data_IF_395047993764
#
_entry.id   IF_395047993764
#
_cell.length_a   1.000
_cell.length_b   1.000
_cell.length_c   1.000
_cell.angle_alpha   90.00
_cell.angle_beta   90.00
_cell.angle_gamma   90.00
#
_symmetry.space_group_name_H-M   'P 1'
#
loop_
_entity.id
_entity.type
_entity.pdbx_description
1 polymer ?
#
# COMPACT_ATOMS: atom_id res chain seq x y z
N UNK A 1 1.63 -15.42 -15.45
CA UNK A 1 1.02 -15.38 -15.67
C UNK A 1 -0.69 -14.56 -14.98
N UNK A 2 -0.10 -14.78 -13.63
CA UNK A 2 -1.36 -14.17 -12.72
C UNK A 2 -1.30 -12.99 -12.91
N UNK A 3 -0.16 -11.74 -12.49
CA UNK A 3 -0.20 -10.88 -13.09
C UNK A 3 -1.01 -9.69 -14.11
N UNK A 4 -0.29 -10.38 -15.71
CA UNK A 4 -1.41 -10.07 -16.57
C UNK A 4 -2.81 -10.35 -15.99
N UNK A 5 -3.35 -11.91 -15.65
CA UNK A 5 -4.91 -12.06 -15.54
C UNK A 5 -5.89 -10.45 -15.05
N UNK A 6 -5.02 -10.52 -13.71
CA UNK A 6 -5.19 -9.75 -12.53
C UNK A 6 -5.22 -8.06 -13.08
N UNK A 7 -4.37 -7.79 -14.13
CA UNK A 7 -4.56 -6.57 -14.46
C UNK A 7 -5.66 -6.42 -15.54
N UNK A 8 -5.36 -7.50 -16.48
CA UNK A 8 -6.82 -7.55 -17.72
C UNK A 8 -8.59 -7.66 -16.72
N UNK A 9 -8.61 -8.35 -15.47
CA UNK A 9 -9.80 -7.86 -15.14
C UNK A 9 -10.23 -6.46 -14.25
N UNK A 10 -8.80 -5.83 -13.81
CA UNK A 10 -9.03 -4.40 -13.76
C UNK A 10 -9.22 -3.61 -14.46
N UNK A 11 -9.02 -3.78 -15.71
CA UNK A 11 -8.75 -2.79 -17.41
C UNK A 11 -10.52 -3.23 -17.73
N UNK A 12 -11.42 -4.56 -17.01
CA UNK A 12 -12.78 -4.58 -17.74
C UNK A 12 -13.64 -4.36 -16.66
N UNK A 13 -12.93 -3.56 -15.27
CA UNK A 13 -14.15 -3.25 -14.46
C UNK A 13 -14.37 -1.59 -15.35
N UNK A 14 -15.89 -1.01 -14.66
CA UNK A 14 -16.54 0.34 -14.97
C UNK A 14 -16.27 0.98 -14.28
N UNK A 15 -15.05 1.80 -14.39
CA UNK A 15 -14.68 2.96 -13.51
C UNK A 15 -15.30 4.00 -12.97
N UNK A 16 -16.85 4.31 -13.63
CA UNK A 16 -17.58 4.94 -12.94
C UNK A 16 -18.99 3.96 -12.10
N UNK A 17 -18.78 2.83 -12.31
CA UNK A 17 -19.80 2.22 -10.93
C UNK A 17 -18.72 1.82 -10.53
N UNK A 18 -17.26 1.91 -10.03
CA UNK A 18 -16.34 1.53 -8.95
C UNK A 18 -16.73 3.01 -8.26
N UNK A 19 -16.08 3.88 -9.12
CA UNK A 19 -16.30 5.78 -7.97
C UNK A 19 -17.61 5.81 -7.51
N UNK A 20 -18.61 5.09 -7.93
CA UNK A 20 -19.87 5.78 -7.71
C UNK A 20 -20.21 4.21 -6.58
N UNK A 21 -19.83 3.13 -6.05
CA UNK A 21 -19.90 2.47 -5.20
C UNK A 21 -18.86 3.17 -4.07
N UNK A 22 -17.51 3.44 -4.47
CA UNK A 22 -16.67 3.52 -3.67
C UNK A 22 -16.90 5.08 -2.55
N UNK A 23 -17.73 5.93 -3.38
CA UNK A 23 -17.91 7.20 -2.74
C UNK A 23 -19.24 7.63 -1.98
N UNK A 24 -19.96 6.32 -2.54
CA UNK A 24 -21.64 6.24 -1.53
C UNK A 24 -20.44 6.49 0.19
N UNK A 25 -21.70 7.04 0.60
CA UNK A 25 -21.51 7.32 2.48
C UNK A 25 -21.07 6.51 3.23
N UNK A 26 -20.82 6.28 4.52
CA UNK A 26 -19.89 5.24 5.64
C UNK A 26 -20.35 3.51 5.10
N UNK A 27 -21.34 3.69 4.55
CA UNK A 27 -20.81 1.88 4.10
C UNK A 27 -20.71 1.54 2.56
N UNK A 28 -19.47 2.39 1.83
CA UNK A 28 -18.98 2.04 0.82
C UNK A 28 -19.00 0.38 0.91
N UNK A 29 -19.53 0.01 -0.35
CA UNK A 29 -18.91 -1.66 -0.26
C UNK A 29 -17.70 -1.69 -1.57
N UNK A 30 -16.91 -2.63 -1.02
CA UNK A 30 -16.04 -3.25 -1.74
C UNK A 30 -16.41 -3.68 -2.99
N UNK A 31 -14.92 -3.15 -4.35
CA UNK A 31 -16.04 -3.83 -5.53
C UNK A 31 -15.15 -4.91 -5.89
N UNK A 32 -15.54 -6.14 -6.00
CA UNK A 32 -14.47 -7.20 -6.42
C UNK A 32 -14.56 -6.73 -7.96
N UNK A 33 -12.93 -7.37 -7.83
CA UNK A 33 -12.06 -7.49 -8.90
C UNK A 33 -12.57 -8.98 -9.88
N UNK A 34 -11.67 -10.14 -9.23
CA UNK A 34 -11.68 -11.64 -9.98
C UNK A 34 -11.61 -12.48 -8.32
N UNK A 35 -11.74 -13.57 -9.01
CA UNK A 35 -11.32 -14.58 -8.23
C UNK A 35 -9.59 -15.55 -8.31
N UNK A 36 -9.08 -15.57 -7.37
CA UNK A 36 -7.62 -15.39 -7.44
C UNK A 36 -7.12 -16.60 -6.16
N UNK A 37 -5.85 -17.49 -6.23
CA UNK A 37 -5.13 -17.92 -5.41
C UNK A 37 -4.47 -16.91 -4.45
N UNK A 38 -3.93 -17.40 -3.42
CA UNK A 38 -3.37 -16.14 -2.37
C UNK A 38 -1.55 -16.15 -3.38
N UNK A 39 -1.38 -17.20 -4.19
CA UNK A 39 0.27 -17.02 -4.05
C UNK A 39 0.15 -16.30 -5.57
N UNK A 40 -1.34 -16.10 -5.97
CA UNK A 40 -1.68 -15.79 -7.33
C UNK A 40 -1.41 -13.90 -6.96
N UNK A 41 -2.15 -13.23 -6.30
CA UNK A 41 -1.83 -12.35 -5.49
C UNK A 41 -0.70 -11.88 -4.99
N UNK A 42 0.31 -12.53 -4.46
CA UNK A 42 1.27 -12.44 -3.61
C UNK A 42 2.30 -11.91 -5.50
N UNK A 43 2.32 -12.75 -6.05
CA UNK A 43 3.05 -12.39 -7.06
C UNK A 43 2.52 -11.22 -7.96
N UNK A 44 1.38 -11.09 -7.67
CA UNK A 44 0.50 -9.50 -7.77
C UNK A 44 1.13 -8.86 -6.96
N UNK A 45 1.16 -8.10 -5.96
CA UNK A 45 1.94 -7.43 -5.13
C UNK A 45 3.80 -7.08 -5.27
N UNK A 46 4.06 -8.47 -5.38
CA UNK A 46 5.78 -8.57 -5.87
C UNK A 46 5.90 -7.81 -7.13
N UNK A 47 5.18 -7.53 -8.39
CA UNK A 47 5.10 -6.98 -9.26
C UNK A 47 5.57 -5.86 -9.51
N UNK A 48 6.63 -5.21 -10.06
CA UNK A 48 6.44 -3.65 -10.48
C UNK A 48 5.60 -3.55 -11.51
N UNK A 49 5.02 -4.70 -12.69
CA UNK A 49 4.10 -4.28 -13.14
C UNK A 49 2.52 -4.48 -13.06
N UNK A 50 2.09 -3.85 -11.86
CA UNK A 50 0.40 -3.61 -11.31
C UNK A 50 -0.01 -2.72 -12.34
N UNK A 51 -1.06 -2.93 -12.61
CA UNK A 51 -2.11 -1.65 -13.52
C UNK A 51 -2.36 -1.03 -12.33
N UNK A 52 -3.51 -1.30 -11.14
CA UNK A 52 -3.30 -0.89 -9.87
C UNK A 52 -2.60 -0.96 -8.99
N UNK A 53 -2.18 0.36 -8.15
CA UNK A 53 -1.48 -0.28 -6.53
C UNK A 53 -2.52 -1.48 -5.67
N UNK A 54 -1.64 -2.24 -5.41
CA UNK A 54 -2.36 -3.34 -4.06
C UNK A 54 -2.48 -3.00 -3.09
N UNK A 55 -1.82 -1.41 -2.53
CA UNK A 55 -2.22 -0.82 -1.44
C UNK A 55 -4.08 -0.61 -1.72
N UNK A 56 -4.20 -0.40 -2.60
CA UNK A 56 -6.10 -0.15 -2.63
C UNK A 56 -6.47 -0.97 -3.25
N UNK A 57 -6.24 -2.40 -2.65
CA UNK A 57 -6.95 -3.45 -2.90
C UNK A 57 -6.79 -4.21 -1.96
N UNK A 58 -7.54 -5.74 -1.41
CA UNK A 58 -7.38 -6.43 -0.52
C UNK A 58 -7.90 -7.98 -0.92
N UNK A 59 -6.84 -8.76 -0.73
CA UNK A 59 -7.47 -10.55 -0.70
C UNK A 59 -8.44 -10.41 0.41
N UNK A 60 -9.42 -11.53 -0.08
CA UNK A 60 -10.34 -12.48 1.02
C UNK A 60 -10.49 -13.39 0.47
N UNK A 61 -10.41 -14.46 1.17
CA UNK A 61 -11.16 -15.38 1.12
C UNK A 61 -11.29 -16.31 -0.63
N UNK A 62 -9.77 -16.19 -1.41
CA UNK A 62 -10.31 -16.63 -2.88
C UNK A 62 -10.16 -15.44 -3.61
N UNK A 63 -10.58 -14.25 -3.67
CA UNK A 63 -10.82 -12.75 -4.28
C UNK A 63 -10.67 -11.46 -4.12
N UNK A 64 -10.24 -10.72 -5.18
CA UNK A 64 -9.35 -9.59 -5.15
C UNK A 64 -10.69 -8.24 -5.15
N UNK A 65 -10.82 -7.48 -3.69
CA UNK A 65 -11.68 -6.95 -4.00
C UNK A 65 -10.58 -4.52 -4.08
N UNK A 66 -11.55 -3.63 -4.52
CA UNK A 66 -11.02 -2.45 -4.70
C UNK A 66 -11.71 -2.26 -3.46
N UNK A 67 -10.99 -1.67 -2.23
CA UNK A 67 -11.64 -1.28 -0.83
C UNK A 67 -11.34 0.56 -0.99
N UNK A 68 -10.52 1.13 -1.59
CA UNK A 68 -10.45 2.03 -1.75
C UNK A 68 -10.22 2.81 -2.86
N UNK A 69 -10.39 4.19 -3.66
CA UNK A 69 -10.23 5.02 -4.29
C UNK A 69 -8.30 5.12 -4.76
N UNK A 70 -7.81 5.10 -6.07
CA UNK A 70 -6.59 6.09 -6.13
C UNK A 70 -7.00 7.44 -6.25
N UNK A 71 -7.55 8.37 -5.39
CA UNK A 71 -7.67 9.88 -5.70
C UNK A 71 -6.78 10.79 -5.31
N UNK A 72 -6.48 11.71 -6.13
CA UNK A 72 -5.43 13.27 -5.80
C UNK A 72 -5.68 12.97 -4.24
N UNK A 73 -6.66 13.25 -3.57
CA UNK A 73 -6.49 13.73 -2.40
C UNK A 73 -5.67 12.52 -1.36
N UNK A 74 -5.54 11.07 -2.06
CA UNK A 74 -4.49 10.21 -0.95
C UNK A 74 -3.61 10.29 -1.47
N UNK A 75 -2.87 11.01 -2.57
CA UNK A 75 -1.51 10.92 -2.89
C UNK A 75 -1.23 12.26 -2.22
N UNK A 76 -2.54 13.33 -2.30
CA UNK A 76 -1.98 14.29 -1.05
C UNK A 76 -1.68 14.35 0.31
N UNK A 77 -2.31 13.48 0.64
CA UNK A 77 -2.12 13.52 2.12
C UNK A 77 -1.11 12.17 2.48
N UNK A 78 -0.67 11.37 1.41
CA UNK A 78 0.87 10.77 1.37
C UNK A 78 2.05 11.72 1.28
N UNK A 79 1.82 12.40 0.63
CA UNK A 79 2.51 13.24 0.00
C UNK A 79 2.98 14.50 1.05
N UNK A 80 1.66 14.82 1.67
CA UNK A 80 2.16 15.46 3.00
C UNK A 80 2.82 14.96 4.45
N UNK A 81 2.39 13.76 4.31
CA UNK A 81 3.14 12.70 5.82
C UNK A 81 4.47 12.38 5.40
N UNK A 82 4.78 12.24 3.57
CA UNK A 82 6.58 12.39 3.55
C UNK A 82 7.04 13.30 3.54
N UNK A 83 6.16 14.61 3.74
CA UNK A 83 7.13 16.10 3.44
C UNK A 83 7.06 16.06 5.28
N UNK A 84 6.30 15.59 6.11
CA UNK A 84 6.45 16.24 7.75
C UNK A 84 7.41 14.67 8.11
N UNK A 85 7.78 13.52 7.70
CA UNK A 85 8.53 12.70 8.11
C UNK A 85 9.66 13.57 7.88
N UNK A 86 9.91 13.91 6.55
CA UNK A 86 11.69 14.66 6.60
C UNK A 86 11.81 15.62 7.10
N UNK A 87 10.88 16.67 7.59
CA UNK A 87 11.08 18.03 8.05
C UNK A 87 11.05 16.94 9.85
N UNK A 88 10.27 16.52 10.03
CA UNK A 88 10.32 15.80 11.46
C UNK A 88 11.49 15.09 12.18
N UNK A 89 12.12 14.32 11.16
CA UNK A 89 13.40 13.53 11.54
C UNK A 89 14.61 14.39 10.73
N UNK A 90 14.71 15.46 10.42
CA UNK A 90 15.85 16.01 10.14
C UNK A 90 15.82 16.00 8.57
N UNK A 91 15.72 15.00 7.65
CA UNK A 91 15.89 14.14 6.52
C UNK A 91 15.54 15.33 5.31
N UNK A 92 15.37 16.81 5.28
CA UNK A 92 14.98 17.78 4.29
C UNK A 92 15.96 17.43 3.50
N UNK A 93 17.20 16.87 3.65
CA UNK A 93 18.61 16.42 3.13
C UNK A 93 18.81 15.37 2.84
N UNK A 94 17.93 14.07 3.35
CA UNK A 94 17.73 12.54 3.17
C UNK A 94 19.22 12.03 4.17
N UNK A 95 19.68 12.21 5.38
CA UNK A 95 20.62 11.43 6.07
C UNK A 95 19.98 10.77 6.54
N UNK A 96 18.81 10.31 7.34
CA UNK A 96 18.68 9.05 8.29
C UNK A 96 17.13 8.33 8.17
N UNK A 97 16.48 8.54 7.24
CA UNK A 97 15.44 7.79 7.24
C UNK A 97 15.31 8.01 5.60
N UNK A 98 15.30 7.08 4.80
CA UNK A 98 14.84 7.09 3.14
C UNK A 98 13.26 6.74 2.96
N UNK A 99 12.51 7.45 2.54
CA UNK A 99 10.97 6.84 2.20
C UNK A 99 11.49 6.18 1.01
N UNK A 100 10.43 4.84 0.91
CA UNK A 100 10.33 3.51 0.08
C UNK A 100 8.98 3.32 -0.02
N UNK A 101 8.68 3.58 -1.47
CA UNK A 101 7.16 3.43 -1.61
C UNK A 101 6.83 2.20 -2.14
N UNK A 102 7.65 1.30 -1.96
CA UNK A 102 7.14 0.08 -2.53
C UNK A 102 7.46 -1.22 -1.80
N UNK A 103 7.82 -0.87 -0.26
CA UNK A 103 7.68 -2.10 0.81
C UNK A 103 6.85 -3.16 1.31
N UNK A 104 6.81 -3.86 0.46
CA UNK A 104 5.54 -5.25 0.84
C UNK A 104 6.26 -5.89 2.52
N UNK A 105 5.03 -5.82 3.24
CA UNK A 105 5.52 -6.52 4.25
C UNK A 105 5.12 -8.02 4.30
N UNK A 106 6.65 -9.02 4.42
CA UNK A 106 6.33 -10.34 4.36
C UNK A 106 5.22 -10.74 5.53
N UNK A 107 5.69 -9.82 6.85
CA UNK A 107 4.65 -10.46 7.99
C UNK A 107 4.33 -9.31 8.46
N UNK A 108 2.46 -9.24 8.44
CA UNK A 108 1.90 -7.93 8.80
C UNK A 108 1.97 -7.98 10.43
N UNK A 109 2.14 -6.65 11.10
CA UNK A 109 2.16 -6.12 11.87
C UNK A 109 0.89 -6.85 13.10
N UNK A 110 0.60 -7.32 14.25
CA UNK A 110 -0.08 -8.48 15.02
C UNK A 110 -1.45 -7.64 15.46
N UNK A 111 -2.52 -7.95 15.15
CA UNK A 111 -4.00 -7.69 15.14
C UNK A 111 -4.20 -6.93 13.68
N UNK A 112 -3.53 -7.21 12.68
CA UNK A 112 -3.54 -6.99 11.57
C UNK A 112 -3.07 -8.46 10.71
N UNK A 113 -2.96 -9.15 11.42
CA UNK A 113 -2.89 -11.00 10.57
C UNK A 113 -3.63 -11.47 10.02
N UNK A 114 -3.29 -11.31 8.72
CA UNK A 114 -4.08 -12.20 7.83
C UNK A 114 -3.19 -12.75 7.10
N UNK A 115 -3.27 -13.62 6.39
CA UNK A 115 -2.77 -14.88 5.11
C UNK A 115 -2.32 -13.80 3.94
N UNK A 116 -2.21 -12.72 4.16
CA UNK A 116 -1.82 -11.57 3.18
C UNK A 116 -0.78 -10.46 3.14
N UNK A 117 0.24 -10.38 2.05
CA UNK A 117 0.90 -9.18 1.66
C UNK A 117 0.58 -8.26 1.69
N UNK A 118 0.73 -7.08 2.54
CA UNK A 118 0.62 -5.80 2.16
C UNK A 118 1.40 -4.65 1.73
N UNK A 119 0.92 -3.52 0.85
CA UNK A 119 1.75 -2.90 0.29
C UNK A 119 1.52 -1.47 1.24
N UNK A 120 1.91 -1.12 1.80
CA UNK A 120 1.72 0.34 2.54
C UNK A 120 1.70 1.48 1.83
N UNK A 121 0.95 2.41 2.24
CA UNK A 121 0.58 4.08 1.40
C UNK A 121 2.07 4.68 1.19
N UNK A 122 2.69 5.12 2.75
CA UNK A 122 4.30 5.20 2.44
C UNK A 122 5.02 4.01 3.54
N UNK A 123 6.43 3.66 3.67
CA UNK A 123 7.39 3.22 4.36
C UNK A 123 8.92 4.22 4.26
N UNK A 124 9.17 3.87 5.29
CA UNK A 124 10.66 4.86 5.91
C UNK A 124 11.31 3.42 6.69
N UNK A 125 12.62 3.50 6.01
CA UNK A 125 13.89 2.53 6.24
C UNK A 125 15.30 3.59 7.02
N UNK A 126 15.83 3.13 7.50
CA UNK A 126 17.55 3.89 7.59
C UNK A 126 17.79 3.99 6.83
N UNK A 127 18.82 5.06 6.26
CA UNK A 127 19.69 4.99 5.29
C UNK A 127 21.03 4.44 5.72
N UNK A 128 22.06 3.70 4.81
CA UNK A 128 23.00 3.31 4.72
C UNK A 128 24.18 3.91 4.71
N UNK A 129 23.67 5.62 4.68
CA UNK A 129 25.00 6.40 4.97
C UNK A 129 24.69 7.12 6.24
N UNK A 130 24.35 6.64 7.00
CA UNK A 130 24.34 7.43 8.52
C UNK A 130 25.39 6.63 9.15
N UNK A 131 26.73 7.31 9.94
CA UNK A 131 27.72 7.02 10.30
C UNK A 131 26.64 5.81 11.79
N UNK A 132 27.60 4.57 12.27
CA UNK A 132 27.24 3.95 13.06
C UNK A 132 25.65 3.19 13.01
N UNK A 133 25.13 3.32 11.65
CA UNK A 133 23.98 2.49 11.62
C UNK A 133 24.03 1.26 11.15
N UNK A 134 24.10 -0.12 12.31
CA UNK A 134 23.91 -1.51 11.97
C UNK A 134 22.32 -2.23 11.72
N UNK A 135 22.48 -3.31 10.81
CA UNK A 135 21.63 -4.07 10.28
C UNK A 135 21.58 -5.36 11.08
N UNK A 136 20.54 -5.92 11.88
CA UNK A 136 20.61 -7.37 12.31
C UNK A 136 20.56 -8.21 11.10
N UNK A 137 21.32 -9.31 11.89
CA UNK A 137 21.98 -10.19 11.19
C UNK A 137 20.66 -11.13 10.07
N UNK A 138 21.25 -10.80 8.68
CA UNK A 138 20.19 -11.43 7.56
C UNK A 138 19.56 -10.87 7.29
N UNK A 139 19.37 -9.24 7.61
CA UNK A 139 18.57 -8.27 6.89
C UNK A 139 19.37 -7.25 5.46
N UNK A 140 18.81 -6.96 4.69
CA UNK A 140 20.02 -5.89 3.85
C UNK A 140 18.46 -4.68 3.82
N UNK A 141 19.46 -3.33 3.84
CA UNK A 141 19.01 -2.28 3.81
C UNK A 141 17.72 -2.19 2.72
N UNK A 142 17.54 -2.21 1.57
CA UNK A 142 16.36 -2.32 0.75
C UNK A 142 15.34 -2.73 1.15
N UNK A 143 14.90 -3.56 2.17
CA UNK A 143 14.26 -4.40 2.82
C UNK A 143 13.64 -4.51 4.13
N UNK A 144 14.64 -3.28 5.14
CA UNK A 144 14.52 -2.95 6.27
C UNK A 144 13.45 -1.65 6.38
N UNK A 145 12.32 -1.42 6.85
CA UNK A 145 11.58 -0.61 6.87
C UNK A 145 11.48 -0.43 8.57
N UNK A 146 11.59 0.82 9.59
CA UNK A 146 10.94 1.02 10.26
C UNK A 146 9.45 1.41 11.06
N UNK A 147 9.10 2.25 9.78
CA UNK A 147 8.03 2.63 9.71
C UNK A 147 6.54 2.34 8.21
N UNK A 148 5.87 2.03 8.29
CA UNK A 148 4.62 1.73 7.54
C UNK A 148 3.50 2.59 7.75
N UNK A 149 2.96 3.44 7.09
CA UNK A 149 1.64 3.98 7.20
C UNK A 149 0.63 3.84 6.25
N UNK A 150 -0.50 3.51 6.22
CA UNK A 150 -1.80 3.20 6.10
C UNK A 150 -2.52 5.06 6.40
N UNK A 151 -3.04 5.61 4.87
CA UNK A 151 -3.62 6.98 4.62
C UNK A 151 -5.14 6.29 4.83
N UNK A 152 -5.92 6.23 5.67
CA UNK A 152 -7.66 5.60 5.08
C UNK A 152 -8.18 7.21 4.87
N UNK A 153 -8.87 7.39 4.13
CA UNK A 153 -9.67 8.66 4.27
C UNK A 153 -11.02 8.18 4.44
N UNK A 154 -11.68 8.97 5.96
CA UNK A 154 -12.77 8.80 6.32
C UNK A 154 -13.94 9.87 6.11
N UNK A 155 -14.56 10.17 4.95
CA UNK A 155 -15.39 11.19 5.07
C UNK A 155 -16.05 11.37 6.42
N UNK A 156 -16.10 12.35 7.08
CA UNK A 156 -16.72 12.96 8.26
C UNK A 156 -18.04 12.79 8.26
N UNK A 157 -18.45 12.13 9.53
CA UNK A 157 -19.96 12.00 9.25
C UNK A 157 -20.28 13.81 9.79
N UNK A 158 -21.81 13.39 10.15
CA UNK A 158 -22.77 14.43 10.39
C UNK A 158 -22.68 15.05 12.01
N UNK A 159 -22.08 16.46 12.27
CA UNK A 159 -22.20 16.81 13.63
C UNK A 159 -23.55 17.33 13.47
#
# INVERSE_FOLDING_TARGET
MAVRRINAAIRRLDWHEVEAALLRDDDAAPVEVCETSLDDWERYVRSESQYLKSRFMEWRGGRIWIVELPTSIHEKAVSRFDTMMAVGTGNAMGTDLIGGLAAYADEPPAGLAGEQLWEPDCSYGPNDTVVGAVLPNGVIWNDFYTVKVESASALGGPG
#
